data_IF_934023071715
#
_entry.id   IF_934023071715
#
_cell.length_a   1.000
_cell.length_b   1.000
_cell.length_c   1.000
_cell.angle_alpha   90.00
_cell.angle_beta   90.00
_cell.angle_gamma   90.00
#
_symmetry.space_group_name_H-M   'P 1'
#
loop_
_entity.id
_entity.type
_entity.pdbx_description
1 polymer ?
#
# COMPACT_ATOMS: atom_id res chain seq x y z
N UNK A 1 15.08 8.40 -2.22
CA UNK A 1 16.06 7.46 -1.98
C UNK A 1 15.18 6.41 -1.54
N UNK A 2 14.72 5.23 -1.30
CA UNK A 2 14.02 3.77 -0.89
C UNK A 2 15.87 3.15 -0.49
N UNK A 3 16.53 3.22 -0.53
CA UNK A 3 17.59 2.32 -0.16
C UNK A 3 17.29 2.00 1.59
N UNK A 4 17.41 3.33 2.24
CA UNK A 4 17.33 2.79 3.47
C UNK A 4 16.31 2.17 4.23
N UNK A 5 14.99 1.97 3.41
CA UNK A 5 13.73 1.61 3.42
C UNK A 5 14.44 -0.39 2.88
N UNK A 6 14.41 -0.65 1.77
CA UNK A 6 15.06 -1.57 1.39
C UNK A 6 16.12 -2.45 2.48
N UNK A 7 16.70 -1.97 2.51
CA UNK A 7 17.91 -2.37 3.73
C UNK A 7 17.13 -2.45 4.85
N UNK A 8 16.52 -1.81 5.90
CA UNK A 8 15.66 -1.93 6.92
C UNK A 8 14.83 -3.60 6.34
N UNK A 9 14.20 -3.88 5.36
CA UNK A 9 13.17 -4.37 4.96
C UNK A 9 13.67 -5.67 4.76
N UNK A 10 14.71 -5.90 4.72
CA UNK A 10 15.64 -6.65 4.04
C UNK A 10 16.01 -7.40 5.84
N UNK A 11 16.84 -6.37 6.77
CA UNK A 11 17.00 -7.11 7.79
C UNK A 11 16.11 -7.50 9.11
N UNK A 12 14.99 -7.12 8.61
CA UNK A 12 13.88 -8.10 9.28
C UNK A 12 13.47 -9.16 8.98
N UNK A 13 14.39 -9.66 8.05
CA UNK A 13 14.20 -11.50 7.99
C UNK A 13 13.20 -11.73 7.13
N UNK A 14 13.12 -12.91 7.48
CA UNK A 14 12.37 -13.86 6.96
C UNK A 14 10.69 -13.79 7.30
N UNK A 15 9.94 -13.60 6.67
CA UNK A 15 8.08 -13.02 6.98
C UNK A 15 8.05 -14.03 8.11
N UNK A 16 8.21 -15.54 7.93
CA UNK A 16 7.75 -16.42 8.74
C UNK A 16 8.35 -17.16 10.48
N UNK A 17 9.61 -15.77 10.31
CA UNK A 17 10.14 -15.95 11.73
C UNK A 17 9.80 -14.35 12.55
N UNK A 18 9.78 -13.37 11.65
CA UNK A 18 9.64 -11.69 12.18
C UNK A 18 8.11 -12.16 13.06
N UNK A 19 8.24 -11.20 13.75
CA UNK A 19 7.46 -10.99 15.30
C UNK A 19 5.77 -10.49 14.12
N UNK A 20 4.72 -10.44 14.52
CA UNK A 20 3.20 -10.68 14.05
C UNK A 20 3.37 -8.52 14.01
N UNK A 21 3.82 -8.02 14.93
CA UNK A 21 4.08 -6.71 15.16
C UNK A 21 4.74 -6.25 13.70
N UNK A 22 5.71 -6.71 13.72
CA UNK A 22 6.88 -6.30 12.67
C UNK A 22 6.11 -6.70 10.78
N UNK A 23 5.58 -7.73 11.08
CA UNK A 23 5.16 -8.47 9.55
C UNK A 23 3.75 -7.42 9.36
N UNK A 24 2.79 -6.97 10.76
CA UNK A 24 2.00 -6.04 10.32
C UNK A 24 2.45 -4.58 9.89
N UNK A 25 3.34 -4.57 10.23
CA UNK A 25 4.04 -2.76 10.16
C UNK A 25 4.40 -2.89 8.57
N UNK A 26 5.31 -4.01 8.33
CA UNK A 26 6.18 -4.26 6.87
C UNK A 26 4.74 -4.22 6.01
N UNK A 27 3.88 -5.21 5.97
CA UNK A 27 2.25 -5.50 5.20
C UNK A 27 1.68 -3.89 4.95
N UNK A 28 1.22 -3.00 6.04
CA UNK A 28 0.69 -1.70 5.99
C UNK A 28 1.59 -0.98 5.29
N UNK A 29 3.11 -1.27 5.16
CA UNK A 29 3.74 0.22 4.23
C UNK A 29 3.65 -0.82 2.98
N UNK A 30 4.03 -1.77 2.56
CA UNK A 30 3.92 -2.47 0.94
C UNK A 30 2.64 -2.24 0.29
N UNK A 31 2.16 -2.50 0.97
CA UNK A 31 0.43 -2.47 0.55
C UNK A 31 0.03 -0.50 -0.16
N UNK A 32 0.39 -0.07 1.60
CA UNK A 32 0.25 1.25 0.50
C UNK A 32 1.55 2.13 -0.31
N UNK A 33 2.49 1.11 -0.08
CA UNK A 33 3.67 2.13 -1.14
C UNK A 33 3.15 1.41 -2.97
N UNK A 34 3.10 -0.44 -3.04
CA UNK A 34 2.94 -0.85 -3.99
C UNK A 34 1.21 -0.68 -4.53
N UNK A 35 0.30 -0.85 -3.50
CA UNK A 35 -1.12 -0.88 -4.04
C UNK A 35 -1.60 0.89 -4.31
N UNK A 36 -0.46 2.23 -4.12
CA UNK A 36 -0.88 2.78 -3.61
C UNK A 36 -2.03 3.56 -2.77
N UNK A 37 -2.23 2.78 -1.56
CA UNK A 37 -3.30 3.14 -0.69
C UNK A 37 -2.93 3.40 0.11
N UNK A 38 -4.38 4.53 0.63
CA UNK A 38 -4.14 5.05 2.51
C UNK A 38 -4.54 4.33 3.17
N UNK A 39 -3.58 4.82 4.61
CA UNK A 39 -4.22 4.26 5.89
C UNK A 39 -5.33 3.73 6.01
N UNK A 40 -6.59 4.77 5.15
CA UNK A 40 -8.22 4.56 5.43
C UNK A 40 -8.77 3.74 4.30
N UNK A 41 -7.67 3.24 3.35
CA UNK A 41 -8.12 2.11 2.41
C UNK A 41 -7.82 1.13 2.91
N UNK A 42 -6.93 0.96 3.60
CA UNK A 42 -6.23 -0.54 4.47
C UNK A 42 -7.11 -0.85 5.55
N UNK A 43 -7.20 0.15 6.24
CA UNK A 43 -8.68 0.13 7.11
C UNK A 43 -10.05 -0.47 6.67
N UNK A 44 -10.64 -0.19 5.67
CA UNK A 44 -11.43 -0.55 4.50
C UNK A 44 -11.46 -1.83 3.66
N UNK A 45 -10.18 -2.15 3.86
CA UNK A 45 -10.32 -3.38 2.99
C UNK A 45 -10.77 -4.44 3.51
N UNK A 46 -11.35 -5.65 2.86
CA UNK A 46 -11.68 -6.88 3.22
C UNK A 46 -11.23 -8.11 2.44
N UNK A 47 -10.96 -8.29 4.23
CA UNK A 47 -9.64 -9.86 4.27
C UNK A 47 -10.62 -10.90 3.28
N UNK A 48 -12.02 -11.15 3.14
CA UNK A 48 -12.47 -12.15 3.01
C UNK A 48 -12.64 -11.77 1.21
N UNK A 49 -12.96 -10.74 0.92
CA UNK A 49 -13.35 -10.40 -0.62
C UNK A 49 -11.74 -10.55 -1.73
N UNK A 50 -10.92 -10.31 -0.60
CA UNK A 50 -9.49 -10.16 -0.95
C UNK A 50 -8.80 -11.31 -1.17
N UNK A 51 -8.14 -11.73 -2.40
CA UNK A 51 -7.42 -13.15 -3.10
C UNK A 51 -5.80 -13.10 -3.65
N UNK A 52 -5.51 -14.44 -3.81
CA UNK A 52 -4.31 -14.28 -4.65
C UNK A 52 -4.99 -15.12 -5.85
N UNK A 53 -4.86 -14.17 -7.21
CA UNK A 53 -5.50 -15.03 -8.32
C UNK A 53 -3.84 -14.99 -9.17
N UNK A 54 -3.80 -16.01 -9.81
CA UNK A 54 -2.11 -15.91 -10.58
C UNK A 54 -1.13 -15.72 -9.87
N UNK A 55 -0.84 -15.69 -8.82
CA UNK A 55 0.00 -15.66 -8.01
C UNK A 55 0.46 -13.68 -7.46
N UNK A 56 -0.94 -13.05 -8.38
CA UNK A 56 -1.41 -11.40 -8.13
C UNK A 56 -2.16 -11.61 -6.61
N UNK A 57 -1.61 -10.40 -5.71
CA UNK A 57 -2.86 -10.11 -4.85
C UNK A 57 -3.78 -9.14 -5.09
N UNK A 58 -4.75 -9.23 -4.90
CA UNK A 58 -6.14 -8.83 -5.61
C UNK A 58 -6.95 -8.12 -4.25
N UNK A 59 -6.93 -7.29 -3.93
CA UNK A 59 -7.59 -6.50 -2.44
C UNK A 59 -8.64 -5.74 -3.11
N UNK A 60 -9.84 -6.15 -2.03
CA UNK A 60 -10.95 -5.32 -2.09
C UNK A 60 -11.21 -4.17 -1.31
N UNK A 61 -11.13 -2.66 -1.59
CA UNK A 61 -11.10 -1.75 -1.01
C UNK A 61 -12.70 -1.44 -0.82
N UNK A 62 -13.07 -1.49 0.20
CA UNK A 62 -15.06 -0.80 -0.15
C UNK A 62 -15.21 0.43 0.30
N UNK A 63 -15.91 1.35 -0.02
CA UNK A 63 -16.10 2.46 -0.12
C UNK A 63 -15.18 3.60 0.71
N UNK A 64 -13.91 3.52 -0.31
CA UNK A 64 -12.72 4.36 -0.69
C UNK A 64 -13.40 5.69 -0.51
N UNK A 65 -12.11 6.78 -0.33
CA UNK A 65 -12.96 8.56 -0.53
C UNK A 65 -13.60 8.76 -1.64
N UNK A 66 -12.46 8.16 -2.55
CA UNK A 66 -13.18 8.35 -4.22
C UNK A 66 -14.84 7.42 -4.20
N UNK A 67 -15.62 8.67 -4.91
CA UNK A 67 -17.10 8.27 -5.63
C UNK A 67 -16.74 8.25 -6.60
N UNK A 68 -17.71 7.53 -7.46
CA UNK A 68 -18.23 7.79 -8.53
C UNK A 68 -19.89 8.15 -8.76
N UNK A 69 -19.54 9.43 -9.08
CA UNK A 69 -21.02 9.55 -9.62
C UNK A 69 -21.85 10.35 -7.97
N UNK A 70 -21.08 9.90 -6.74
CA UNK A 70 -21.55 10.57 -5.46
C UNK A 70 -21.81 9.48 -4.70
N UNK A 71 -21.59 7.94 -5.83
CA UNK A 71 -21.64 6.83 -5.08
C UNK A 71 -20.42 5.79 -4.35
N UNK A 72 -20.62 5.44 -3.43
CA UNK A 72 -20.03 4.64 -2.89
C UNK A 72 -19.24 3.40 -3.53
N UNK A 73 -18.08 2.67 -3.97
CA UNK A 73 -17.31 2.21 -5.02
C UNK A 73 -16.97 0.64 -4.29
N UNK A 74 -16.59 0.22 -4.51
CA UNK A 74 -15.73 -1.07 -4.42
C UNK A 74 -14.51 -0.72 -5.31
N UNK A 75 -13.07 -0.50 -4.49
CA UNK A 75 -11.63 -0.51 -5.73
C UNK A 75 -11.00 -2.20 -5.60
N UNK A 76 -11.23 -2.32 -6.51
CA UNK A 76 -10.05 -3.87 -6.63
C UNK A 76 -8.79 -2.82 -7.18
N UNK A 77 -7.62 -3.43 -6.11
CA UNK A 77 -5.96 -3.48 -6.54
C UNK A 77 -5.52 -4.59 -6.19
N UNK A 78 -4.89 -4.55 -7.69
CA UNK A 78 -3.78 -5.67 -7.83
C UNK A 78 -2.29 -5.31 -7.99
N UNK A 79 -1.75 -6.52 -6.72
CA UNK A 79 -0.38 -5.89 -6.32
C UNK A 79 0.37 -7.48 -6.98
N UNK A 80 1.58 -7.38 -7.71
CA UNK A 80 2.35 -7.91 -8.45
C UNK A 80 3.41 -8.86 -6.84
N UNK A 81 3.40 -9.77 -6.95
CA UNK A 81 4.37 -10.18 -6.50
C UNK A 81 6.23 -10.08 -6.65
N UNK A 82 7.23 -9.83 -5.59
CA UNK A 82 7.97 -8.85 -6.12
C UNK A 82 8.91 -10.51 -6.04
N UNK A 83 10.24 -10.75 -6.60
CA UNK A 83 11.26 -11.73 -6.43
C UNK A 83 11.78 -11.65 -5.25
N UNK A 84 12.65 -10.78 -4.74
CA UNK A 84 13.08 -10.97 -3.25
C UNK A 84 11.95 -10.41 -2.38
N UNK A 85 11.75 -11.94 -1.64
CA UNK A 85 10.52 -12.63 -1.20
C UNK A 85 10.64 -11.62 0.37
N UNK A 86 11.92 -10.68 0.83
CA UNK A 86 11.78 -9.78 2.14
C UNK A 86 11.24 -8.55 1.64
N UNK A 87 10.96 -8.25 0.32
CA UNK A 87 10.13 -7.15 -0.88
C UNK A 87 8.95 -7.37 -0.90
N UNK A 88 8.39 -8.94 -0.58
CA UNK A 88 7.10 -9.01 -1.53
C UNK A 88 5.93 -8.98 -1.12
N UNK A 89 5.18 -8.16 -1.53
CA UNK A 89 3.55 -7.67 -0.37
C UNK A 89 2.80 -8.87 -0.17
N UNK A 90 3.00 -9.55 -1.75
CA UNK A 90 2.25 -10.98 -1.72
C UNK A 90 2.34 -11.92 -0.90
N UNK A 91 4.23 -12.34 -0.71
CA UNK A 91 4.20 -12.72 0.46
C UNK A 91 4.15 -13.00 2.06
N UNK A 92 4.06 -11.39 2.18
CA UNK A 92 3.84 -10.84 3.53
C UNK A 92 2.95 -10.79 3.93
N UNK A 93 1.50 -10.72 2.65
CA UNK A 93 -0.14 -10.95 2.95
C UNK A 93 0.09 -12.54 3.42
N UNK A 94 0.24 -13.42 2.29
CA UNK A 94 -0.05 -14.41 2.30
C UNK A 94 0.48 -15.31 4.14
N UNK A 95 1.43 -14.64 4.46
CA UNK A 95 2.28 -15.08 6.04
C UNK A 95 1.27 -14.43 6.79
N UNK A 96 1.43 -12.95 6.62
CA UNK A 96 0.10 -12.08 7.80
C UNK A 96 -1.06 -12.60 8.05
N UNK A 97 -1.86 -13.26 6.47
CA UNK A 97 -2.91 -13.99 6.41
C UNK A 97 -3.36 -15.46 7.12
N UNK A 98 -2.45 -16.00 7.20
CA UNK A 98 -1.94 -17.57 7.38
C UNK A 98 -2.06 -17.22 9.60
N UNK A 99 -1.30 -16.27 9.98
CA UNK A 99 -1.38 -16.13 11.30
C UNK A 99 -2.69 -15.16 11.66
N UNK A 100 -3.36 -14.21 11.18
CA UNK A 100 -4.47 -14.02 11.83
C UNK A 100 -5.72 -13.84 11.47
N UNK A 101 -6.51 -15.17 9.93
CA UNK A 101 -7.21 -15.64 9.56
C UNK A 101 -8.08 -16.06 10.59
N UNK A 102 -7.36 -16.69 11.62
CA UNK A 102 -8.59 -17.34 12.67
C UNK A 102 -9.00 -16.30 13.77
N UNK A 103 -8.64 -15.01 13.25
CA UNK A 103 -9.83 -14.05 14.21
C UNK A 103 -10.60 -13.11 13.02
N UNK A 104 -10.77 -14.06 11.99
CA UNK A 104 -11.77 -13.48 11.13
C UNK A 104 -13.13 -12.98 11.92
N UNK A 105 -13.80 -12.19 11.91
CA UNK A 105 -14.95 -11.92 12.47
C UNK A 105 -15.36 -10.88 11.13
N UNK A 106 -16.77 -10.90 10.79
CA UNK A 106 -17.20 -9.90 10.10
C UNK A 106 -17.83 -8.80 11.21
N UNK A 107 -17.81 -8.05 10.79
CA UNK A 107 -18.14 -6.24 11.82
C UNK A 107 -18.70 -5.11 10.77
N UNK A 108 -19.37 -4.29 11.61
CA UNK A 108 -20.18 -3.35 10.78
C UNK A 108 -18.95 -2.86 10.01
N UNK A 109 -18.92 -1.78 8.79
CA UNK A 109 -18.14 -0.63 8.16
C UNK A 109 -17.96 0.26 8.71
N UNK A 110 -17.05 0.68 8.90
CA UNK A 110 -16.91 2.02 9.37
C UNK A 110 -17.31 3.29 8.84
N UNK A 111 -17.64 2.95 7.55
CA UNK A 111 -18.37 4.22 6.89
C UNK A 111 -19.53 4.07 5.84
N UNK A 112 -20.13 2.52 6.44
CA UNK A 112 -21.61 2.16 6.36
C UNK A 112 -21.85 1.29 7.01
N UNK A 113 -22.56 1.33 8.71
CA UNK A 113 -22.54 0.53 9.24
C UNK A 113 -23.66 -0.86 9.58
N UNK A 114 -24.42 -0.14 7.70
CA UNK A 114 -25.27 -1.69 7.35
C UNK A 114 -24.99 -2.54 6.65
N UNK A 115 -23.12 -2.45 6.17
CA UNK A 115 -22.84 -3.52 5.46
C UNK A 115 -21.78 -4.19 6.44
N UNK A 116 -22.03 -4.85 6.25
CA UNK A 116 -20.16 -5.84 6.66
C UNK A 116 -18.96 -6.44 6.09
N UNK A 117 -18.49 -6.38 6.70
CA UNK A 117 -16.99 -6.61 5.93
C UNK A 117 -16.01 -7.57 7.00
N UNK A 118 -14.89 -7.82 6.94
CA UNK A 118 -13.95 -8.63 7.32
C UNK A 118 -12.33 -7.42 7.16
N UNK A 119 -12.13 -7.29 8.45
CA UNK A 119 -11.02 -6.15 8.19
C UNK A 119 -9.43 -6.95 8.03
N UNK A 120 -9.05 -6.53 7.32
CA UNK A 120 -7.37 -7.38 6.68
C UNK A 120 -6.60 -6.26 8.00
N UNK A 121 -6.80 -5.21 8.24
CA UNK A 121 -5.34 -5.19 9.39
C UNK A 121 -5.70 -5.61 10.61
N UNK A 122 -6.00 -6.59 11.50
CA UNK A 122 -6.20 -6.68 12.94
C UNK A 122 -4.96 -5.74 14.22
N UNK A 123 -5.57 -5.51 15.06
CA UNK A 123 -4.85 -5.27 16.08
C UNK A 123 -3.98 -6.43 16.98
N UNK A 124 -2.79 -6.17 16.80
CA UNK A 124 -1.87 -6.61 17.01
C UNK A 124 -2.79 -8.02 18.37
N UNK A 125 -2.48 -7.04 19.02
CA UNK A 125 -2.99 -7.52 20.37
C UNK A 125 -4.02 -8.24 20.55
N UNK A 126 -5.30 -7.92 19.87
CA UNK A 126 -6.47 -8.57 19.39
C UNK A 126 -6.86 -8.63 18.21
N UNK A 127 -6.41 -10.20 17.47
CA UNK A 127 -6.76 -10.46 16.13
C UNK A 127 -8.00 -10.41 15.38
N UNK A 128 -9.18 -10.48 16.55
CA UNK A 128 -10.29 -10.61 16.21
C UNK A 128 -11.29 -8.84 15.92
N UNK A 129 -10.40 -7.92 16.85
CA UNK A 129 -10.44 -6.50 16.20
C UNK A 129 -10.01 -6.24 15.27
N UNK A 130 -10.17 -5.17 14.74
CA UNK A 130 -9.65 -4.41 13.43
C UNK A 130 -9.20 -3.20 14.02
N UNK A 131 -7.85 -2.91 13.13
CA UNK A 131 -7.20 -1.47 13.72
C UNK A 131 -7.99 -0.28 13.13
N UNK A 132 -8.03 0.56 14.26
CA UNK A 132 -7.93 1.90 13.18
C UNK A 132 -7.46 2.52 12.20
N UNK A 133 -7.38 3.87 11.52
CA UNK A 133 -6.34 4.77 10.68
C UNK A 133 -4.80 5.04 11.36
N UNK A 134 -5.36 5.54 12.24
CA UNK A 134 -3.87 6.57 12.82
C UNK A 134 -3.10 5.46 13.60
N UNK A 135 -3.92 4.31 13.98
CA UNK A 135 -2.72 2.93 14.04
C UNK A 135 -1.56 2.29 12.72
N UNK A 136 -2.58 2.60 11.93
CA UNK A 136 -2.04 1.78 10.59
C UNK A 136 -1.43 2.96 10.13
N UNK A 137 -1.73 3.86 10.04
CA UNK A 137 -1.10 5.08 9.76
C UNK A 137 0.49 5.62 10.70
N UNK A 138 0.41 5.34 11.46
CA UNK A 138 1.63 5.19 12.30
C UNK A 138 2.89 3.92 12.04
N UNK A 139 2.14 2.85 11.69
CA UNK A 139 2.82 1.40 11.49
C UNK A 139 3.60 1.70 10.12
N UNK A 140 2.85 2.40 9.04
CA UNK A 140 3.59 3.48 7.73
C UNK A 140 4.38 4.33 7.86
N UNK A 141 4.30 5.48 9.09
CA UNK A 141 4.87 6.53 9.37
C UNK A 141 6.81 6.08 10.07
N UNK A 142 6.41 4.56 10.91
CA UNK A 142 7.62 4.44 11.67
C UNK A 142 8.78 3.77 10.42
N UNK A 143 8.15 3.15 9.27
CA UNK A 143 9.38 2.71 7.94
C UNK A 143 9.21 3.80 7.25
N UNK A 144 8.05 5.01 6.68
CA UNK A 144 8.54 5.68 6.14
C UNK A 144 9.52 7.07 6.66
N UNK A 145 10.45 6.89 7.99
CA UNK A 145 10.44 7.94 8.27
C UNK A 145 12.28 7.57 8.35
N UNK A 146 12.72 6.14 7.91
CA UNK A 146 14.09 6.03 6.82
C UNK A 146 14.15 6.72 5.74
N UNK A 147 13.22 6.94 4.90
CA UNK A 147 13.00 7.90 3.98
C UNK A 147 13.94 9.32 4.16
N UNK A 148 14.85 9.43 3.28
CA UNK A 148 15.76 10.37 3.60
C UNK A 148 15.13 11.49 3.07
N UNK A 149 15.41 13.07 3.73
CA UNK A 149 14.65 14.40 3.65
C UNK A 149 14.78 15.13 4.29
N UNK A 150 15.01 16.55 4.23
CA UNK A 150 15.52 17.59 4.54
C UNK A 150 14.39 18.00 5.72
N UNK A 151 14.96 18.36 7.55
CA UNK A 151 14.45 18.29 8.47
C UNK A 151 12.98 18.94 8.03
N UNK A 152 13.03 19.95 7.61
CA UNK A 152 12.37 21.26 7.13
C UNK A 152 10.53 20.99 6.39
N UNK A 153 11.27 19.89 5.70
CA UNK A 153 10.23 18.97 4.48
C UNK A 153 9.33 18.33 5.17
N UNK A 154 7.78 18.61 4.85
CA UNK A 154 6.87 17.87 4.92
C UNK A 154 7.50 16.11 5.00
N UNK A 155 6.49 14.91 6.02
CA UNK A 155 7.07 13.48 5.98
C UNK A 155 6.47 13.28 4.49
N UNK A 156 7.02 12.30 4.12
CA UNK A 156 6.39 11.98 2.80
C UNK A 156 5.45 10.95 3.05
N UNK A 157 4.24 10.63 2.25
CA UNK A 157 3.07 9.95 2.17
C UNK A 157 3.87 8.61 1.58
N UNK A 158 3.37 7.04 2.04
CA UNK A 158 4.06 6.04 1.05
C UNK A 158 3.25 6.09 -0.29
N UNK A 159 2.05 6.12 -0.58
CA UNK A 159 1.30 6.33 -2.06
C UNK A 159 1.79 7.06 -2.70
N UNK A 160 2.42 8.15 -2.63
CA UNK A 160 3.38 9.35 -2.90
C UNK A 160 4.03 8.98 -3.48
N UNK A 161 5.44 8.68 -2.41
CA UNK A 161 6.57 7.85 -3.05
C UNK A 161 6.55 6.35 -3.87
N UNK A 162 5.53 5.78 -3.61
CA UNK A 162 5.14 4.46 -4.40
C UNK A 162 5.18 5.12 -6.03
N UNK A 163 4.29 6.20 -6.18
CA UNK A 163 4.14 6.55 -7.69
C UNK A 163 5.14 7.11 -8.50
N UNK A 164 6.10 7.97 -7.25
CA UNK A 164 6.83 8.76 -7.57
C UNK A 164 8.00 7.92 -8.06
N UNK A 165 8.67 7.03 -7.26
CA UNK A 165 9.14 5.67 -7.88
C UNK A 165 9.11 4.88 -9.18
N UNK A 166 7.44 4.61 -9.06
CA UNK A 166 7.46 4.03 -10.51
C UNK A 166 7.90 4.72 -11.39
N UNK A 167 7.18 5.81 -11.34
CA UNK A 167 7.42 6.77 -12.49
C UNK A 167 9.16 7.01 -12.73
N UNK A 168 9.79 7.26 -11.86
CA UNK A 168 11.60 7.21 -11.94
C UNK A 168 12.20 6.18 -12.57
N UNK A 169 11.29 4.97 -12.73
CA UNK A 169 11.63 3.38 -13.27
C UNK A 169 11.01 3.23 -14.83
N UNK A 170 10.08 4.37 -15.06
CA UNK A 170 10.09 4.36 -16.83
C UNK A 170 8.56 3.93 -16.45
N UNK A 171 7.66 3.56 -15.62
CA UNK A 171 6.61 3.47 -15.90
C UNK A 171 5.86 4.51 -16.17
N UNK A 172 4.60 3.73 -17.69
CA UNK A 172 3.69 5.48 -17.51
C UNK A 172 2.75 6.12 -17.19
N UNK A 173 3.12 7.21 -16.90
CA UNK A 173 2.11 8.13 -16.26
C UNK A 173 0.37 7.57 -16.28
N UNK A 174 -0.19 6.83 -17.35
CA UNK A 174 -1.46 6.77 -17.52
C UNK A 174 -1.62 5.45 -16.19
N UNK A 175 -0.31 4.26 -17.03
CA UNK A 175 -0.70 3.16 -16.05
C UNK A 175 -0.46 3.28 -14.48
N UNK A 176 0.62 4.37 -13.63
CA UNK A 176 0.42 5.13 -12.63
C UNK A 176 -0.77 5.68 -12.04
N UNK A 177 -1.66 6.44 -13.12
CA UNK A 177 -2.98 6.96 -13.26
C UNK A 177 -3.70 5.93 -12.37
N UNK A 178 -3.86 5.10 -13.38
CA UNK A 178 -4.77 3.77 -13.58
C UNK A 178 -4.59 3.31 -12.00
N UNK A 179 -4.04 2.71 -11.76
CA UNK A 179 -3.25 2.03 -10.70
C UNK A 179 -3.61 2.70 -9.36
N UNK A 180 -3.15 4.10 -9.47
CA UNK A 180 -4.05 4.97 -8.33
C UNK A 180 -5.40 5.61 -8.36
N UNK A 181 -6.34 4.62 -9.11
CA UNK A 181 -7.09 5.39 -9.51
C UNK A 181 -7.83 6.81 -9.63
N UNK A 182 -6.74 7.85 -9.85
CA UNK A 182 -6.85 8.82 -10.16
C UNK A 182 -7.49 9.49 -11.20
N UNK A 183 -7.86 10.63 -11.38
CA UNK A 183 -9.04 11.13 -12.05
C UNK A 183 -8.12 12.00 -13.54
N UNK A 184 -6.80 12.43 -13.20
CA UNK A 184 -6.02 12.83 -14.63
C UNK A 184 -4.46 12.26 -14.04
N UNK A 185 -3.55 12.61 -14.94
CA UNK A 185 -2.15 12.70 -14.72
C UNK A 185 -1.35 13.77 -14.38
N UNK A 186 -2.81 14.86 -14.35
CA UNK A 186 -1.97 16.15 -13.48
C UNK A 186 -2.49 15.97 -11.71
N UNK A 187 -3.38 15.33 -11.70
CA UNK A 187 -3.49 14.96 -9.76
C UNK A 187 -1.89 13.90 -9.73
N UNK A 188 -1.63 13.33 -10.44
CA UNK A 188 -0.42 12.46 -10.14
C UNK A 188 0.91 13.64 -10.06
N UNK A 189 0.83 14.53 -11.37
CA UNK A 189 2.33 15.53 -11.00
C UNK A 189 1.85 16.33 -10.16
N UNK A 190 0.68 16.85 -9.68
CA UNK A 190 0.48 17.59 -8.46
C UNK A 190 0.94 17.38 -6.95
N UNK A 191 0.51 16.41 -6.63
CA UNK A 191 0.12 15.93 -5.26
C UNK A 191 1.09 14.41 -5.56
N UNK A 192 1.35 13.66 -6.45
CA UNK A 192 1.68 12.43 -5.75
C UNK A 192 3.21 12.33 -6.41
N UNK A 193 4.01 13.04 -7.30
CA UNK A 193 5.08 13.31 -7.70
C UNK A 193 6.07 14.12 -7.11
N UNK A 194 6.69 13.12 -5.91
CA UNK A 194 7.88 13.86 -4.96
C UNK A 194 8.52 14.41 -5.62
N UNK A 195 9.64 14.08 -6.85
CA UNK A 195 10.50 14.33 -7.50
C UNK A 195 10.13 14.60 -9.46
N UNK A 196 11.13 15.65 -9.58
CA UNK A 196 10.38 15.49 -11.04
C UNK A 196 11.89 15.57 -12.03
N UNK A 197 12.91 14.49 -11.54
CA UNK A 197 13.68 13.90 -12.20
C UNK A 197 13.11 13.24 -12.96
N UNK A 198 13.97 13.06 -14.02
CA UNK A 198 13.64 12.64 -15.66
C UNK A 198 14.24 11.06 -15.36
N UNK A 199 13.37 10.00 -15.97
CA UNK A 199 13.26 8.71 -15.99
C UNK A 199 14.08 8.13 -17.31
N UNK A 200 13.83 9.24 -18.31
CA UNK A 200 14.69 9.20 -20.17
C UNK A 200 15.75 10.11 -20.08
N UNK A 201 16.65 9.66 -20.66
CA UNK A 201 17.42 10.50 -21.29
C UNK A 201 17.11 11.01 -22.41
N UNK A 202 16.82 11.52 -22.74
CA UNK A 202 16.08 12.81 -24.12
C UNK A 202 17.11 12.97 -24.96
N UNK A 203 18.14 13.48 -24.60
CA UNK A 203 19.70 12.86 -25.61
C UNK A 203 19.54 11.69 -26.22
N UNK A 204 19.36 10.79 -25.73
CA UNK A 204 20.03 9.27 -26.24
C UNK A 204 18.53 8.92 -27.45
N UNK A 205 16.87 9.64 -27.05
CA UNK A 205 15.80 9.42 -28.13
C UNK A 205 16.15 10.23 -28.80
N UNK A 206 16.03 11.71 -28.89
CA UNK A 206 16.49 12.38 -29.94
C UNK A 206 17.71 12.70 -30.23
N UNK A 207 18.56 11.90 -30.52
CA UNK A 207 19.96 11.47 -31.34
C UNK A 207 20.14 10.01 -31.50
N UNK A 208 18.99 9.31 -31.47
CA UNK A 208 18.98 7.54 -32.12
C UNK A 208 18.38 7.88 -33.22
#
# INVERSE_FOLDING_TARGET
>A
DLTPVIRYLRALGNNKSMSVTNLTKKLCWLLATCGFLRPDDLRCTDARASRIIKGNLELMVLFPKETRQGQKIIKPVVIYPHPDEALCPVKAFIEYRSRTQAGDRAIAHPKDPSRLYTPLIRYVRDKTAATGTDRISNHIKEIMQLVPRNQDEPPFKARAVGATQALLKGVPVDDVMVHGNWSSPMIVDSFYRVSRSLASSFTKVVLS
#
